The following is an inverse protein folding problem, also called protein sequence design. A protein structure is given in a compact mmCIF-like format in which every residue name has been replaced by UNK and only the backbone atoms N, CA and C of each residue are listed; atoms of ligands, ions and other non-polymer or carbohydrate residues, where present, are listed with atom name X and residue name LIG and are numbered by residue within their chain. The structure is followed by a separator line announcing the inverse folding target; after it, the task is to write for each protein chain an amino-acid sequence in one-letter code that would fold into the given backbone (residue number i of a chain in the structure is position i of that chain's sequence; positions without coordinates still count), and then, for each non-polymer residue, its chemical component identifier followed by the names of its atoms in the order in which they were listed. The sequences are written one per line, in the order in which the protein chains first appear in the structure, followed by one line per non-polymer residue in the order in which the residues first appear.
data_IF_367836676631
#
_entry.id   IF_367836676631
#
_cell.length_a   1.000
_cell.length_b   1.000
_cell.length_c   1.000
_cell.angle_alpha   90.00
_cell.angle_beta   90.00
_cell.angle_gamma   90.00
#
_symmetry.space_group_name_H-M   'P 1'
#
loop_
_entity.id
_entity.type
_entity.pdbx_description
1 polymer ?
#
# COMPACT_ATOMS: atom_id res chain seq x y z
N UNK A 1 -62.25 19.40 54.99
CA UNK A 1 -61.08 20.36 54.53
C UNK A 1 -60.34 19.57 53.99
N UNK A 2 -60.07 17.83 54.56
CA UNK A 2 -58.76 17.39 54.11
C UNK A 2 -58.55 16.91 52.52
N UNK A 3 -59.54 16.51 51.65
CA UNK A 3 -59.45 15.93 50.77
C UNK A 3 -58.60 16.56 49.39
N UNK A 4 -58.20 17.94 49.75
CA UNK A 4 -57.59 18.44 48.83
C UNK A 4 -55.87 18.24 48.33
N UNK A 5 -55.77 18.22 49.83
CA UNK A 5 -53.55 18.11 49.91
C UNK A 5 -53.57 16.38 49.52
N UNK A 6 -54.55 15.58 49.66
CA UNK A 6 -54.02 14.30 49.12
C UNK A 6 -53.75 14.24 47.54
N UNK A 7 -54.87 14.69 46.55
CA UNK A 7 -54.74 15.17 45.46
C UNK A 7 -53.70 15.98 44.74
N UNK A 8 -53.07 17.01 45.13
CA UNK A 8 -51.65 17.60 45.02
C UNK A 8 -50.73 16.81 44.84
N UNK A 9 -50.48 15.89 46.23
CA UNK A 9 -49.10 15.30 46.38
C UNK A 9 -49.49 14.42 45.32
N UNK A 10 -49.99 13.75 44.82
CA UNK A 10 -50.23 12.68 43.74
C UNK A 10 -49.92 13.24 42.84
N UNK A 11 -50.35 13.77 42.24
CA UNK A 11 -49.66 14.82 40.81
C UNK A 11 -48.21 15.04 40.72
N UNK A 12 -48.14 15.84 41.80
CA UNK A 12 -46.23 16.20 42.39
C UNK A 12 -45.52 15.04 42.61
N UNK A 13 -45.72 13.61 42.68
CA UNK A 13 -45.25 12.72 42.42
C UNK A 13 -45.52 12.00 41.08
N UNK A 14 -46.29 12.18 40.21
CA UNK A 14 -45.91 11.78 38.83
C UNK A 14 -45.74 12.62 38.01
N UNK A 15 -45.40 14.05 37.88
CA UNK A 15 -44.43 15.28 37.44
C UNK A 15 -43.16 14.94 37.71
N UNK A 16 -42.49 14.42 39.16
CA UNK A 16 -41.19 14.33 39.57
C UNK A 16 -41.00 12.66 38.87
N UNK A 17 -42.22 12.12 38.29
CA UNK A 17 -41.64 10.66 37.73
C UNK A 17 -41.76 11.04 36.27
N UNK A 18 -42.27 11.78 35.62
CA UNK A 18 -42.27 12.24 34.17
C UNK A 18 -40.48 12.68 34.53
N UNK A 19 -40.49 13.37 34.91
CA UNK A 19 -39.12 14.44 34.74
C UNK A 19 -38.01 13.40 35.02
N UNK A 20 -37.57 12.66 36.15
CA UNK A 20 -37.08 11.46 36.02
C UNK A 20 -36.88 10.76 34.78
N UNK A 21 -37.93 10.34 33.88
CA UNK A 21 -38.23 9.22 33.04
C UNK A 21 -37.36 10.03 31.62
N UNK A 22 -37.76 11.51 31.43
CA UNK A 22 -37.38 12.11 30.92
C UNK A 22 -35.91 12.24 30.86
N UNK A 23 -35.38 12.90 31.98
CA UNK A 23 -33.78 13.02 32.17
C UNK A 23 -33.18 11.68 31.84
N UNK A 24 -33.40 10.51 32.33
CA UNK A 24 -33.38 9.18 32.09
C UNK A 24 -33.14 8.26 30.34
N UNK A 25 -34.02 8.94 30.00
CA UNK A 25 -34.20 8.46 28.42
C UNK A 25 -33.36 9.78 27.43
N UNK A 26 -33.00 10.71 28.44
CA UNK A 26 -31.77 11.78 27.49
C UNK A 26 -30.38 11.46 28.03
N UNK A 27 -30.51 11.24 28.92
CA UNK A 27 -29.12 10.83 29.31
C UNK A 27 -28.56 9.01 28.99
N UNK A 28 -29.34 8.35 28.49
CA UNK A 28 -29.50 7.34 27.82
C UNK A 28 -28.83 7.50 26.50
N UNK A 29 -29.82 8.13 25.43
CA UNK A 29 -29.96 8.63 24.23
C UNK A 29 -28.40 9.47 23.80
N UNK A 30 -27.98 10.55 24.99
CA UNK A 30 -26.46 11.06 24.66
C UNK A 30 -25.61 9.99 24.92
N UNK A 31 -25.65 8.76 26.02
CA UNK A 31 -24.59 7.95 25.72
C UNK A 31 -24.20 7.12 24.80
N UNK A 32 -25.43 6.68 24.17
CA UNK A 32 -25.36 6.06 23.06
C UNK A 32 -24.98 6.66 21.35
N UNK A 33 -24.95 8.06 21.58
CA UNK A 33 -24.86 8.83 20.54
C UNK A 33 -23.46 9.04 20.79
N UNK A 34 -22.23 9.36 21.80
CA UNK A 34 -21.12 9.52 22.30
C UNK A 34 -20.20 7.96 22.20
N UNK A 35 -21.28 7.24 22.27
CA UNK A 35 -20.41 5.64 21.95
C UNK A 35 -20.21 5.59 20.63
N UNK A 36 -21.16 5.58 19.35
CA UNK A 36 -21.39 5.15 18.40
C UNK A 36 -20.47 6.58 17.46
N UNK A 37 -20.22 7.64 18.19
CA UNK A 37 -19.49 8.99 17.67
C UNK A 37 -18.02 8.18 17.93
N UNK A 38 -17.35 7.46 19.50
CA UNK A 38 -16.31 7.54 19.20
C UNK A 38 -15.97 5.66 18.36
N UNK A 39 -16.78 5.13 18.20
CA UNK A 39 -16.82 3.80 17.20
C UNK A 39 -16.47 3.87 15.67
N UNK A 40 -17.13 5.22 15.53
CA UNK A 40 -16.99 5.98 13.77
C UNK A 40 -15.97 7.08 13.60
N UNK A 41 -14.98 6.99 14.96
CA UNK A 41 -14.01 7.90 15.14
C UNK A 41 -12.55 6.87 14.41
N UNK A 42 -12.99 6.19 15.55
CA UNK A 42 -11.52 5.19 15.15
C UNK A 42 -11.53 4.28 13.59
N UNK A 43 -12.95 3.77 13.38
CA UNK A 43 -12.76 3.42 11.76
C UNK A 43 -12.33 4.05 11.00
N UNK A 44 -12.75 5.46 10.83
CA UNK A 44 -11.88 6.79 10.00
C UNK A 44 -10.43 6.42 10.39
N UNK A 45 -10.20 6.59 11.73
CA UNK A 45 -8.63 6.61 11.93
C UNK A 45 -8.01 5.36 11.45
N UNK A 46 -8.72 4.52 11.93
CA UNK A 46 -8.07 3.14 10.82
C UNK A 46 -8.03 3.11 8.96
N UNK A 47 -9.25 3.06 8.58
CA UNK A 47 -8.90 3.86 7.40
C UNK A 47 -8.18 4.43 6.67
N UNK A 48 -7.69 6.12 7.42
CA UNK A 48 -6.98 6.73 6.57
C UNK A 48 -5.71 6.25 7.27
N UNK A 49 -5.32 4.92 7.94
CA UNK A 49 -3.69 4.93 8.44
C UNK A 49 -3.67 3.67 7.18
N UNK A 50 -4.74 2.94 6.67
CA UNK A 50 -4.43 2.05 5.69
C UNK A 50 -4.22 2.76 4.51
N UNK A 51 -5.24 3.71 3.83
CA UNK A 51 -4.86 4.30 3.41
C UNK A 51 -3.36 5.22 3.15
N UNK A 52 -3.14 5.60 3.67
CA UNK A 52 -1.51 6.08 3.88
C UNK A 52 -0.20 4.79 3.64
N UNK A 53 -0.35 3.49 4.19
CA UNK A 53 0.12 2.17 4.32
C UNK A 53 0.04 1.80 2.67
N UNK A 54 -1.34 2.25 2.26
CA UNK A 54 -1.02 1.46 0.84
C UNK A 54 -0.79 2.08 -0.10
N UNK A 55 -0.45 3.48 0.44
CA UNK A 55 0.08 4.76 -0.97
C UNK A 55 1.87 4.92 -0.77
N UNK A 56 2.26 4.64 0.64
CA UNK A 56 3.20 4.23 0.95
C UNK A 56 4.26 3.07 0.27
N UNK A 57 3.35 1.91 0.31
CA UNK A 57 3.91 0.83 -0.30
C UNK A 57 3.61 0.98 -1.96
N UNK A 58 2.40 1.45 -2.43
CA UNK A 58 2.47 1.47 -4.15
C UNK A 58 4.35 2.51 -4.26
N UNK A 59 4.14 3.22 -3.73
CA UNK A 59 5.45 4.44 -3.57
C UNK A 59 7.19 3.67 -3.71
N UNK A 60 6.79 2.74 -3.06
CA UNK A 60 8.14 1.35 -2.92
C UNK A 60 8.21 0.84 -3.88
N UNK A 61 7.42 0.39 -4.53
CA UNK A 61 7.06 -0.58 -5.45
C UNK A 61 7.34 0.04 -6.59
N UNK A 62 6.60 1.58 -6.99
CA UNK A 62 7.29 2.39 -8.09
C UNK A 62 8.48 2.78 -7.97
N UNK A 63 9.41 2.96 -6.67
CA UNK A 63 10.45 3.14 -6.57
C UNK A 63 11.61 1.79 -7.43
N UNK A 64 11.23 0.69 -6.97
CA UNK A 64 11.74 -0.47 -7.33
C UNK A 64 11.74 -1.01 -8.56
N UNK A 65 10.41 -0.27 -8.99
CA UNK A 65 10.25 -0.82 -10.62
C UNK A 65 11.09 0.10 -11.15
N UNK A 66 11.43 1.29 -10.87
CA UNK A 66 12.40 2.12 -11.64
C UNK A 66 13.86 1.99 -11.66
N UNK A 67 14.28 1.41 -10.43
CA UNK A 67 15.44 1.01 -9.93
C UNK A 67 15.85 -0.26 -10.78
N UNK A 68 15.28 -1.26 -10.97
CA UNK A 68 15.01 -2.41 -12.16
C UNK A 68 15.21 -2.44 -13.27
N UNK A 69 14.14 -1.27 -13.74
CA UNK A 69 14.33 -0.44 -14.75
C UNK A 69 15.67 0.15 -15.66
N UNK A 70 16.15 0.85 -14.73
CA UNK A 70 17.45 1.77 -14.57
C UNK A 70 19.06 0.19 -14.87
N UNK A 71 18.57 -0.62 -14.21
CA UNK A 71 19.45 -1.65 -14.08
C UNK A 71 19.54 -2.45 -15.03
N UNK A 72 18.13 -2.74 -15.95
CA UNK A 72 17.95 -3.35 -16.66
C UNK A 72 18.52 -2.42 -18.20
N UNK A 73 18.04 -1.46 -18.19
CA UNK A 73 18.58 -0.68 -19.72
C UNK A 73 20.26 -0.45 -19.68
N UNK A 74 20.99 -0.51 -18.25
CA UNK A 74 22.09 -0.22 -18.45
C UNK A 74 22.71 -1.36 -18.81
N UNK A 75 22.60 -2.93 -18.67
CA UNK A 75 22.19 -4.30 -19.05
C UNK A 75 22.41 -4.39 -20.71
N UNK A 76 21.36 -4.05 -21.00
CA UNK A 76 20.89 -3.91 -22.13
C UNK A 76 22.26 -3.23 -23.31
N UNK A 77 22.17 -1.75 -22.65
CA UNK A 77 23.55 -0.78 -23.45
C UNK A 77 25.01 -1.48 -23.38
N UNK A 78 25.04 -2.39 -22.30
CA UNK A 78 25.95 -2.89 -21.77
C UNK A 78 26.55 -4.09 -23.55
N UNK A 79 25.28 -4.69 -23.46
CA UNK A 79 25.16 -5.68 -24.37
C UNK A 79 25.46 -5.48 -25.89
N UNK A 80 24.88 -4.10 -26.16
CA UNK A 80 25.00 -3.58 -27.50
C UNK A 80 26.32 -2.91 -27.62
N UNK A 81 27.07 -2.74 -26.23
CA UNK A 81 28.51 -1.88 -26.23
C UNK A 81 29.56 -3.43 -26.89
N UNK A 82 29.24 -4.08 -25.76
CA UNK A 82 29.53 -5.47 -26.34
C UNK A 82 30.08 -6.21 -27.80
N UNK A 83 28.46 -5.99 -27.94
CA UNK A 83 28.23 -6.71 -29.64
C UNK A 83 29.39 -5.58 -30.59
N UNK A 84 29.28 -4.63 -30.36
CA UNK A 84 30.13 -3.75 -31.31
C UNK A 84 31.69 -3.87 -31.13
N UNK A 85 32.22 -4.29 -29.50
CA UNK A 85 33.61 -4.37 -29.62
C UNK A 85 33.92 -5.75 -29.98
N UNK A 86 33.34 -6.63 -29.58
CA UNK A 86 33.48 -8.26 -30.00
C UNK A 86 33.73 -8.36 -31.95
N UNK A 87 32.84 -7.33 -32.61
CA UNK A 87 32.79 -6.82 -33.54
C UNK A 87 34.04 -5.99 -34.78
N UNK A 88 35.01 -5.57 -33.46
CA UNK A 88 35.98 -4.40 -33.76
C UNK A 88 36.96 -5.15 -34.84
N UNK A 89 37.66 -4.95 -35.58
CA UNK A 89 39.10 -5.41 -35.92
C UNK A 89 39.94 -4.90 -34.92
N UNK A 90 40.04 -4.25 -34.18
CA UNK A 90 40.77 -3.81 -32.88
C UNK A 90 41.03 -4.73 -31.91
N UNK A 91 42.62 -5.85 -31.64
CA UNK A 91 42.65 -6.67 -30.80
C UNK A 91 42.34 -6.52 -29.29
N UNK A 92 42.77 -5.22 -29.08
CA UNK A 92 42.42 -4.31 -27.63
C UNK A 92 41.11 -4.53 -27.35
N UNK A 93 40.10 -4.09 -28.56
CA UNK A 93 38.74 -3.97 -28.48
C UNK A 93 38.51 -4.99 -27.73
N UNK A 94 38.82 -6.26 -28.81
CA UNK A 94 37.87 -7.82 -28.43
C UNK A 94 38.71 -8.25 -27.09
N UNK A 95 39.66 -8.19 -26.84
CA UNK A 95 40.12 -8.51 -25.24
C UNK A 95 39.41 -7.80 -23.91
N UNK A 96 39.06 -6.47 -24.26
CA UNK A 96 38.23 -5.89 -23.51
C UNK A 96 37.04 -6.35 -23.05
N UNK A 97 36.24 -6.73 -23.92
CA UNK A 97 35.04 -6.86 -24.39
C UNK A 97 34.98 -8.45 -23.80
N UNK A 98 35.92 -9.03 -23.99
CA UNK A 98 35.91 -10.58 -23.41
C UNK A 98 35.87 -10.25 -21.90
N UNK A 99 36.82 -9.66 -21.41
CA UNK A 99 36.79 -9.32 -19.85
C UNK A 99 35.60 -9.04 -19.46
N UNK A 100 35.47 -7.75 -19.47
CA UNK A 100 33.61 -6.86 -19.37
C UNK A 100 32.51 -8.21 -19.17
N UNK A 101 32.70 -9.42 -20.43
CA UNK A 101 32.03 -10.34 -20.50
C UNK A 101 31.94 -11.32 -19.36
N UNK A 102 32.88 -11.27 -19.02
CA UNK A 102 33.16 -12.79 -17.67
C UNK A 102 33.31 -12.45 -16.59
N UNK A 103 33.52 -11.08 -15.84
CA UNK A 103 33.65 -10.03 -14.90
C UNK A 103 32.71 -8.76 -14.53
N UNK A 104 32.45 -8.34 -15.67
CA UNK A 104 30.76 -7.36 -15.40
C UNK A 104 29.56 -7.68 -15.98
N UNK A 105 29.22 -8.63 -16.67
CA UNK A 105 27.90 -9.21 -17.48
C UNK A 105 27.09 -9.88 -16.01
N UNK A 106 27.80 -10.72 -15.45
CA UNK A 106 27.14 -11.84 -14.75
C UNK A 106 26.51 -10.59 -13.16
N UNK A 107 26.57 -9.97 -13.11
CA UNK A 107 26.67 -9.37 -12.19
C UNK A 107 25.29 -8.26 -12.49
N UNK A 108 25.92 -7.89 -13.65
CA UNK A 108 24.84 -6.74 -14.12
C UNK A 108 23.74 -7.48 -14.38
N UNK A 109 23.52 -8.55 -15.38
CA UNK A 109 22.40 -9.78 -15.60
C UNK A 109 21.62 -9.88 -14.40
N UNK A 110 22.69 -10.35 -13.12
CA UNK A 110 21.91 -10.81 -11.77
C UNK A 110 20.46 -9.40 -11.69
N UNK A 111 21.52 -8.18 -11.53
CA UNK A 111 20.54 -7.06 -11.29
C UNK A 111 19.02 -6.33 -12.20
N UNK A 112 19.42 -6.99 -13.28
CA UNK A 112 18.33 -6.44 -14.62
C UNK A 112 17.49 -7.20 -14.66
N UNK A 113 17.18 -8.79 -13.67
CA UNK A 113 16.38 -9.34 -14.06
C UNK A 113 14.84 -9.44 -12.86
N UNK A 114 13.65 -9.76 -13.88
CA UNK A 114 13.42 -10.30 -14.69
C UNK A 114 13.50 -9.04 -16.37
N UNK A 115 13.12 -7.87 -16.09
CA UNK A 115 13.26 -6.88 -17.29
C UNK A 115 14.17 -7.08 -17.86
N UNK A 116 15.57 -6.87 -17.73
CA UNK A 116 16.40 -6.80 -19.14
C UNK A 116 16.74 -8.70 -19.72
N UNK A 117 16.32 -9.48 -18.76
CA UNK A 117 16.44 -10.87 -19.47
C UNK A 117 15.72 -11.47 -19.74
N UNK A 118 14.54 -11.01 -19.59
CA UNK A 118 12.72 -11.67 -20.54
C UNK A 118 12.16 -11.01 -21.39
N UNK A 119 11.82 -11.24 -22.39
CA UNK A 119 11.27 -10.48 -23.84
C UNK A 119 9.93 -10.20 -23.71
N UNK A 120 9.02 -11.19 -22.40
CA UNK A 120 8.20 -10.57 -22.13
C UNK A 120 7.99 -9.27 -21.02
N UNK A 121 9.30 -8.81 -21.15
CA UNK A 121 8.66 -7.36 -20.81
C UNK A 121 9.14 -6.31 -21.28
N UNK A 122 9.16 -7.08 -22.44
CA UNK A 122 9.52 -5.54 -23.59
C UNK A 122 8.13 -5.82 -24.10
N UNK A 123 8.04 -4.18 -24.70
CA UNK A 123 6.51 -4.09 -25.85
C UNK A 123 7.10 -4.06 -26.95
N UNK A 124 6.30 -4.30 -27.94
CA UNK A 124 6.26 -4.45 -29.88
C UNK A 124 7.49 -3.58 -30.21
N UNK A 125 7.89 -2.65 -29.85
CA UNK A 125 8.59 -1.06 -30.01
C UNK A 125 10.48 -1.72 -29.22
N UNK A 126 10.27 -2.97 -28.71
CA UNK A 126 11.65 -2.80 -28.23
C UNK A 126 11.72 -2.34 -26.67
N UNK A 127 10.80 -1.23 -26.46
CA UNK A 127 10.57 -0.28 -24.94
C UNK A 127 10.49 -1.56 -23.70
N UNK A 128 11.17 -1.24 -22.35
CA UNK A 128 10.78 -1.89 -21.29
C UNK A 128 9.76 -1.60 -20.34
N UNK A 129 8.60 -2.81 -20.44
CA UNK A 129 7.25 -2.50 -19.59
C UNK A 129 7.33 -2.28 -18.18
N UNK A 130 7.98 -1.07 -17.77
CA UNK A 130 7.88 -1.10 -16.30
C UNK A 130 6.60 -0.79 -15.71
N UNK A 131 5.62 -0.78 -16.44
CA UNK A 131 4.27 -0.95 -15.72
C UNK A 131 3.93 -2.22 -15.54
N UNK A 132 4.61 -3.13 -16.05
CA UNK A 132 4.16 -4.77 -16.08
C UNK A 132 4.87 -5.10 -15.18
N UNK A 133 5.97 -4.49 -14.59
CA UNK A 133 6.82 -4.63 -13.45
C UNK A 133 6.31 -4.57 -12.26
N UNK A 134 5.92 -3.13 -12.40
CA UNK A 134 4.66 -2.79 -10.94
C UNK A 134 3.80 -3.10 -10.87
N UNK A 135 3.27 -3.66 -11.48
CA UNK A 135 1.63 -4.33 -11.18
C UNK A 135 2.20 -5.52 -11.15
N UNK A 136 2.93 -6.51 -10.76
CA UNK A 136 3.40 -7.69 -10.55
C UNK A 136 3.94 -7.36 -8.84
N UNK A 137 4.79 -6.56 -8.60
CA UNK A 137 4.87 -6.17 -7.64
C UNK A 137 4.20 -5.96 -6.44
N UNK A 138 3.30 -5.37 -7.42
CA UNK A 138 1.80 -4.81 -6.18
C UNK A 138 0.89 -5.94 -6.12
N UNK A 139 0.76 -6.81 -6.89
CA UNK A 139 0.41 -7.99 -7.06
C UNK A 139 1.20 -8.95 -5.81
N UNK A 140 2.41 -9.16 -5.33
CA UNK A 140 3.38 -9.61 -4.76
C UNK A 140 2.73 -8.59 -3.19
N UNK A 141 3.25 -7.41 -2.95
CA UNK A 141 3.00 -6.91 -2.04
C UNK A 141 1.48 -7.15 -1.27
N UNK A 142 0.90 -7.04 -1.85
CA UNK A 142 -0.62 -7.44 -1.87
C UNK A 142 -1.21 -8.81 -1.14
N UNK A 143 -0.56 -10.16 -1.66
CA UNK A 143 -0.70 -11.57 -1.52
C UNK A 143 -0.14 -11.45 0.19
N UNK A 144 1.57 -10.74 0.11
CA UNK A 144 1.96 -11.03 1.47
C UNK A 144 1.17 -10.15 2.62
N UNK A 145 0.54 -9.08 2.37
CA UNK A 145 -0.31 -8.39 3.38
C UNK A 145 -1.45 -9.34 3.48
N UNK A 146 -1.95 -10.07 2.90
CA UNK A 146 -3.13 -10.98 3.54
C UNK A 146 -2.66 -12.10 4.30
N UNK A 147 -1.35 -12.45 4.36
CA UNK A 147 -0.68 -13.64 4.42
C UNK A 147 -0.18 -13.10 6.39
N UNK A 148 -0.46 -11.86 6.80
CA UNK A 148 0.13 -11.46 8.25
C UNK A 148 -0.91 -11.57 8.93
N UNK A 149 -0.98 -13.11 10.07
CA UNK A 149 -1.83 -13.27 11.10
C UNK A 149 -2.06 -12.12 11.86
N UNK A 150 -1.77 -11.21 12.28
CA UNK A 150 -1.76 -10.23 12.90
C UNK A 150 -2.69 -8.97 12.33
N UNK A 151 -3.11 -9.17 11.00
CA UNK A 151 -3.81 -8.13 10.99
C UNK A 151 -5.38 -8.76 11.12
N UNK A 152 -5.56 -9.25 11.49
CA UNK A 152 -7.25 -10.35 12.21
C UNK A 152 -7.26 -9.59 13.68
N UNK A 153 -6.54 -8.81 14.59
CA UNK A 153 -6.77 -8.84 16.10
C UNK A 153 -7.38 -7.27 15.86
#
# INVERSE_FOLDING_TARGET
MEDSNAKGNRLDVWIAVLIALVSLTTALATWRTASLGSSAGDLIYQGFLDAVKFQANANEDWQQAYLDAGNARDYLMTLDSLAVQENSTDPASIEQAAQLRIYLLPGMESQATPLGTDPSYLTQEGWLNVQKQFNELEAQSSDLSSLDPLASF
#
